data_IF_393052659163
#
_entry.id   IF_393052659163
#
_cell.length_a   1.000
_cell.length_b   1.000
_cell.length_c   1.000
_cell.angle_alpha   90.00
_cell.angle_beta   90.00
_cell.angle_gamma   90.00
#
_symmetry.space_group_name_H-M   'P 1'
#
loop_
_entity.id
_entity.type
_entity.pdbx_description
1 polymer ?
#
# COMPACT_ATOMS: atom_id res chain seq x y z
N UNK A 1 -3.30 0.61 19.99
CA UNK A 1 -2.93 0.19 18.59
C UNK A 1 -2.73 0.68 17.59
N UNK A 2 -2.03 0.23 16.78
CA UNK A 2 -0.95 0.84 15.66
C UNK A 2 -2.18 1.11 14.62
N UNK A 3 -2.10 1.86 13.90
CA UNK A 3 -3.10 1.75 12.59
C UNK A 3 -1.67 1.78 11.21
N UNK A 4 -1.65 0.91 10.52
CA UNK A 4 -0.83 0.39 9.25
C UNK A 4 -1.61 1.00 8.28
N UNK A 5 -0.87 1.54 6.85
CA UNK A 5 -1.71 1.77 5.95
C UNK A 5 -0.49 0.93 5.26
N UNK A 6 -1.16 0.90 4.07
CA UNK A 6 -0.64 -0.70 3.32
C UNK A 6 -0.86 0.50 1.42
N UNK A 7 0.55 0.35 0.66
CA UNK A 7 0.54 0.65 -0.64
C UNK A 7 0.71 -0.26 -1.51
N UNK A 8 -0.52 -1.00 -2.11
CA UNK A 8 -0.08 -1.48 -3.46
C UNK A 8 0.20 -0.95 -4.63
N UNK A 9 1.50 -0.87 -5.39
CA UNK A 9 1.71 -0.34 -6.08
C UNK A 9 2.23 0.57 -5.39
N UNK A 10 3.44 1.18 -6.31
CA UNK A 10 4.58 2.50 -5.84
C UNK A 10 4.73 3.31 -7.37
N UNK A 11 3.50 3.72 -7.75
CA UNK A 11 3.64 4.51 -8.68
C UNK A 11 3.58 5.98 -8.23
N UNK A 12 3.94 6.94 -8.81
CA UNK A 12 3.20 8.55 -8.98
C UNK A 12 3.15 8.80 -7.77
N UNK A 13 1.70 8.67 -7.60
CA UNK A 13 0.72 8.68 -6.79
C UNK A 13 0.70 8.22 -5.63
N UNK A 14 0.90 7.07 -5.22
CA UNK A 14 1.16 6.52 -4.58
C UNK A 14 2.41 6.82 -3.39
N UNK A 15 3.36 6.45 -4.30
CA UNK A 15 4.62 7.68 -3.87
C UNK A 15 4.35 8.78 -3.07
N UNK A 16 3.60 9.83 -3.64
CA UNK A 16 3.57 11.28 -3.44
C UNK A 16 2.32 10.88 -2.25
N UNK A 17 1.35 10.19 -1.74
CA UNK A 17 1.21 10.11 -0.67
C UNK A 17 1.55 9.68 0.39
N UNK A 18 2.47 8.19 0.22
CA UNK A 18 3.33 8.00 1.49
C UNK A 18 4.06 8.82 1.56
N UNK A 19 5.00 9.58 1.29
CA UNK A 19 6.04 10.83 1.31
C UNK A 19 4.93 11.94 2.23
N UNK A 20 3.68 12.10 1.57
CA UNK A 20 2.81 13.24 2.65
C UNK A 20 3.01 12.74 3.84
N UNK A 21 2.90 11.43 4.11
CA UNK A 21 1.93 10.85 5.52
C UNK A 21 3.24 11.12 6.26
N UNK A 22 4.36 10.53 5.81
CA UNK A 22 5.60 10.60 6.74
C UNK A 22 5.78 11.87 7.23
N UNK A 23 5.94 13.14 6.03
CA UNK A 23 6.07 14.20 6.35
C UNK A 23 5.96 15.19 7.01
N UNK A 24 4.32 15.08 7.29
CA UNK A 24 3.55 15.77 7.83
C UNK A 24 3.52 14.71 9.36
N UNK A 25 4.35 13.85 9.82
CA UNK A 25 4.28 13.53 11.20
C UNK A 25 3.02 12.32 10.94
N UNK A 26 2.22 12.05 10.91
CA UNK A 26 0.99 11.69 10.99
C UNK A 26 1.71 9.99 11.05
N UNK A 27 2.33 9.68 10.41
CA UNK A 27 2.70 8.16 10.76
C UNK A 27 4.42 7.70 10.59
N UNK A 28 4.56 6.99 11.48
CA UNK A 28 6.03 6.70 11.53
C UNK A 28 6.30 5.86 10.14
N UNK A 29 6.97 5.79 9.63
CA UNK A 29 7.98 4.44 8.40
C UNK A 29 7.34 2.95 8.44
N UNK A 30 7.34 2.97 10.23
CA UNK A 30 6.95 1.53 10.42
C UNK A 30 6.14 1.11 10.26
N UNK A 31 4.97 1.92 10.28
CA UNK A 31 3.42 1.76 10.20
C UNK A 31 3.02 1.23 8.70
N UNK A 32 4.04 2.44 7.58
CA UNK A 32 3.63 1.95 6.10
C UNK A 32 4.21 0.65 5.50
N UNK A 33 3.12 -0.23 4.70
CA UNK A 33 3.82 -1.18 4.24
C UNK A 33 3.63 -1.30 2.42
N UNK A 34 4.68 -1.42 1.97
CA UNK A 34 4.56 -0.98 0.39
C UNK A 34 5.06 -2.52 -0.16
N UNK A 35 4.07 -2.60 -1.37
CA UNK A 35 4.21 -3.93 -2.29
C UNK A 35 3.97 -3.70 -3.82
N UNK A 36 4.85 -4.13 -4.13
CA UNK A 36 4.71 -4.11 -5.86
C UNK A 36 5.28 -5.27 -6.61
N UNK A 37 5.39 -4.96 -7.53
CA UNK A 37 5.79 -6.62 -8.30
C UNK A 37 7.06 -6.26 -8.76
N UNK A 38 7.66 -4.95 -8.85
CA UNK A 38 9.08 -4.76 -8.86
C UNK A 38 9.32 -4.50 -7.47
N UNK A 39 10.08 -5.73 -7.20
CA UNK A 39 10.68 -5.24 -5.95
C UNK A 39 11.89 -4.35 -5.64
N UNK A 40 12.72 -4.37 -7.02
CA UNK A 40 13.43 -3.27 -6.22
C UNK A 40 13.23 -1.94 -6.46
N UNK A 41 11.99 -1.62 -6.86
CA UNK A 41 11.23 0.06 -6.70
C UNK A 41 10.23 0.03 -5.42
N UNK A 42 9.92 -1.31 -4.69
CA UNK A 42 9.09 -1.16 -3.28
C UNK A 42 10.80 -1.01 -2.49
N UNK A 43 11.34 -1.33 -2.33
CA UNK A 43 12.30 -1.15 -1.78
C UNK A 43 13.06 0.20 -1.47
N UNK A 44 13.23 0.44 -2.97
CA UNK A 44 13.98 2.18 -3.20
C UNK A 44 12.64 2.78 -2.23
N UNK A 45 11.34 2.86 -2.19
CA UNK A 45 10.58 4.31 -1.60
C UNK A 45 10.37 3.23 -0.48
N UNK A 46 10.51 2.55 0.01
CA UNK A 46 10.96 2.44 1.71
C UNK A 46 12.02 2.86 2.00
N UNK A 47 13.04 2.98 1.51
CA UNK A 47 14.09 3.74 1.83
C UNK A 47 13.98 4.97 1.79
N UNK A 48 13.50 6.08 0.97
CA UNK A 48 13.29 6.91 0.59
C UNK A 48 12.25 7.18 2.16
N UNK A 49 11.17 6.88 2.49
CA UNK A 49 10.64 6.86 3.42
C UNK A 49 11.19 6.81 4.91
N UNK A 50 12.01 6.48 4.86
CA UNK A 50 12.58 6.39 6.15
C UNK A 50 12.80 5.08 6.88
N UNK A 51 12.88 3.64 6.09
CA UNK A 51 12.34 2.30 6.44
C UNK A 51 11.07 1.90 6.40
N UNK A 52 10.35 1.99 6.19
CA UNK A 52 9.01 1.37 5.77
C UNK A 52 9.04 -0.22 5.05
N UNK A 53 8.07 -0.75 5.50
CA UNK A 53 7.83 -2.37 5.76
C UNK A 53 8.00 -2.55 3.96
N UNK A 54 8.61 -3.33 3.74
CA UNK A 54 8.09 -4.07 2.48
C UNK A 54 7.27 -5.38 2.63
N UNK A 55 6.02 -5.54 1.73
CA UNK A 55 5.68 -6.66 1.89
C UNK A 55 5.25 -6.99 0.52
N UNK A 56 4.18 -8.12 0.81
CA UNK A 56 3.59 -8.53 -0.46
C UNK A 56 1.62 -7.94 -0.78
N UNK A 57 1.30 -7.83 -1.96
CA UNK A 57 0.14 -7.78 -1.90
C UNK A 57 -1.02 -8.45 -0.67
N UNK A 58 -0.51 -9.64 -0.69
CA UNK A 58 -1.71 -10.06 0.79
C UNK A 58 -1.10 -9.71 1.48
N UNK A 59 -0.13 -9.82 2.22
CA UNK A 59 0.53 -9.24 3.56
C UNK A 59 -0.19 -7.77 3.60
N UNK A 60 -0.37 -6.75 2.73
CA UNK A 60 -0.97 -5.38 2.79
C UNK A 60 -2.08 -5.70 3.20
N UNK A 61 -3.02 -6.83 2.27
CA UNK A 61 -4.32 -7.05 2.70
C UNK A 61 -4.82 -7.25 3.73
N UNK A 62 -4.25 -8.27 4.38
CA UNK A 62 -4.36 -8.74 5.73
C UNK A 62 -3.99 -7.77 6.87
N UNK A 63 -2.85 -7.35 6.88
CA UNK A 63 -2.53 -6.20 8.02
C UNK A 63 -2.61 -5.00 8.41
N UNK A 64 -2.67 -4.60 6.60
CA UNK A 64 -3.50 -2.77 6.84
C UNK A 64 -4.74 -2.58 7.36
N UNK A 65 -4.55 -1.51 7.89
CA UNK A 65 -5.98 -0.66 8.21
C UNK A 65 -6.83 -0.10 7.17
N UNK A 66 -5.52 0.58 6.17
CA UNK A 66 -5.77 1.79 5.37
C UNK A 66 -5.17 1.14 3.81
N UNK A 67 -5.76 0.31 2.74
CA UNK A 67 -4.98 -0.04 1.36
C UNK A 67 -5.33 0.97 0.37
N UNK A 68 -4.51 1.44 0.15
CA UNK A 68 -4.37 2.79 -0.97
C UNK A 68 -3.72 1.16 -2.28
N UNK A 69 -4.42 1.48 -2.92
CA UNK A 69 -4.58 0.28 -4.63
C UNK A 69 -4.06 1.83 -5.96
N UNK A 70 -2.69 1.71 -5.64
CA UNK A 70 -1.95 2.91 -6.37
C UNK A 70 -1.45 2.17 -8.09
N UNK A 71 -2.16 0.93 -8.25
CA UNK A 71 -1.78 0.54 -9.43
C UNK A 71 -1.88 1.03 -10.63
N UNK A 72 -1.87 0.90 -11.77
CA UNK A 72 -2.05 1.58 -13.27
C UNK A 72 -3.76 0.48 -13.29
N UNK A 73 -4.11 1.31 -14.37
CA UNK A 73 -5.87 0.96 -14.49
C UNK A 73 -6.03 -0.37 -14.86
N UNK A 74 -5.14 -0.78 -15.67
CA UNK A 74 -5.00 -2.01 -16.40
C UNK A 74 -4.67 -3.01 -15.81
N UNK A 75 -4.32 -3.07 -14.57
CA UNK A 75 -3.61 -4.21 -13.30
C UNK A 75 -4.75 -4.34 -12.50
N UNK A 76 -5.67 -3.30 -11.89
CA UNK A 76 -6.53 -3.06 -11.03
C UNK A 76 -7.13 -4.08 -11.70
N UNK A 77 -7.57 -4.55 -11.97
CA UNK A 77 -8.43 -5.92 -11.72
C UNK A 77 -7.81 -7.65 -11.06
N UNK A 78 -6.83 -7.45 -11.48
CA UNK A 78 -5.73 -8.69 -11.13
C UNK A 78 -5.45 -8.12 -9.98
N UNK A 79 -5.12 -7.11 -9.77
CA UNK A 79 -5.11 -7.19 -7.88
C UNK A 79 -5.93 -7.05 -7.37
N UNK A 80 -7.33 -6.47 -7.49
CA UNK A 80 -8.23 -7.05 -6.56
C UNK A 80 -7.97 -8.51 -6.75
N UNK A 81 -8.68 -9.15 -7.66
CA UNK A 81 -8.63 -10.48 -7.60
C UNK A 81 -7.57 -11.50 -6.62
N UNK A 82 -6.51 -10.86 -6.63
CA UNK A 82 -5.34 -11.48 -5.67
C UNK A 82 -5.62 -11.37 -4.23
N UNK A 83 -6.02 -9.99 -3.88
CA UNK A 83 -6.23 -9.55 -2.99
C UNK A 83 -7.76 -10.16 -2.13
N UNK A 84 -8.24 -10.00 -2.95
CA UNK A 84 -10.20 -10.24 -2.53
C UNK A 84 -10.13 -11.27 -1.93
N UNK A 85 -9.89 -12.62 -1.67
CA UNK A 85 -9.80 -13.76 -0.84
C UNK A 85 -9.50 -13.18 0.57
N UNK A 86 -8.46 -12.92 0.64
CA UNK A 86 -7.90 -12.09 2.02
C UNK A 86 -8.74 -11.27 2.73
N UNK A 87 -9.32 -10.58 2.03
CA UNK A 87 -10.07 -9.28 2.28
C UNK A 87 -11.79 -9.45 2.98
N UNK A 88 -11.49 -10.86 2.38
CA UNK A 88 -12.89 -11.71 2.49
C UNK A 88 -13.23 -12.61 4.17
N UNK A 89 -11.53 -13.39 4.71
CA UNK A 89 -11.32 -13.53 5.64
C UNK A 89 -11.29 -12.75 6.45
N UNK A 90 -11.34 -11.29 6.41
CA UNK A 90 -10.64 -10.71 7.47
C UNK A 90 -12.30 -10.33 8.34
N UNK A 91 -11.95 -10.11 9.57
CA UNK A 91 -13.14 -10.22 10.62
C UNK A 91 -13.15 -8.19 11.10
N UNK A 92 -12.32 -7.83 10.83
CA UNK A 92 -11.61 -6.70 11.92
C UNK A 92 -12.20 -5.66 10.14
N UNK A 93 -12.09 -4.28 10.37
CA UNK A 93 -12.57 -2.90 9.62
C UNK A 93 -11.52 -2.77 8.98
N UNK A 94 -11.47 -2.37 7.59
CA UNK A 94 -10.37 -1.93 6.29
C UNK A 94 -11.22 -0.88 5.62
N UNK A 95 -9.89 -0.11 5.23
CA UNK A 95 -11.01 1.07 4.36
C UNK A 95 -9.81 0.86 2.36
N UNK A 96 -10.51 0.21 1.96
CA UNK A 96 -9.31 0.38 0.83
C UNK A 96 -9.80 1.58 -0.21
N UNK A 97 -8.94 2.20 -0.68
CA UNK A 97 -9.22 3.15 -1.54
C UNK A 97 -8.42 2.76 -2.97
N UNK A 98 -9.06 2.88 -4.11
CA UNK A 98 -8.39 2.74 -5.45
C UNK A 98 -8.03 4.51 -5.85
N UNK A 99 -6.84 4.18 -6.67
CA UNK A 99 -6.47 5.53 -7.07
C UNK A 99 -5.94 5.40 -8.43
N UNK A 100 -6.87 6.02 -9.36
CA UNK A 100 -7.01 5.81 -10.37
C UNK A 100 -5.88 6.19 -11.39
N UNK A 101 -4.71 6.21 -11.38
CA UNK A 101 -3.16 6.81 -11.57
C UNK A 101 -3.32 6.67 -12.91
N UNK A 102 -3.57 8.01 -13.99
CA UNK A 102 -3.05 7.98 -15.53
C UNK A 102 -4.79 9.02 -16.05
N UNK A 103 -5.44 8.92 -14.78
CA UNK A 103 -6.77 9.17 -15.98
C UNK A 103 -6.43 11.06 -16.31
#
# INVERSE_FOLDING_TARGET
>A
MSTYIGFIGCGNMGGALAKAAVKSQLMTPGQICIADKNTAQAEKMAETLGGAVVGTNKEVAKYCNYIFLAVKPQMMAAALEEIAPVLKAREDRFVLVTIAAGL
#
